data_IF_708017020924
#
_entry.id   IF_708017020924
#
_cell.length_a   1.000
_cell.length_b   1.000
_cell.length_c   1.000
_cell.angle_alpha   90.00
_cell.angle_beta   90.00
_cell.angle_gamma   90.00
#
_symmetry.space_group_name_H-M   'P 1'
#
loop_
_entity.id
_entity.type
_entity.pdbx_description
1 polymer ?
#
# COMPACT_ATOMS: atom_id res chain seq x y z
N UNK A 1 1.02 14.18 -20.62
CA UNK A 1 0.59 14.30 -19.34
C UNK A 1 2.31 13.79 -18.80
N UNK A 2 3.22 14.01 -17.88
CA UNK A 2 3.88 13.87 -17.18
C UNK A 2 3.71 12.75 -16.06
N UNK A 3 3.58 11.32 -16.08
CA UNK A 3 3.94 10.93 -14.78
C UNK A 3 4.31 11.22 -13.45
N UNK A 4 3.60 11.45 -12.10
CA UNK A 4 4.44 11.59 -11.06
C UNK A 4 5.38 10.64 -10.80
N UNK A 5 6.38 11.18 -10.38
CA UNK A 5 7.70 10.56 -10.14
C UNK A 5 6.94 10.02 -8.80
N UNK A 6 7.00 8.89 -9.24
CA UNK A 6 6.59 7.57 -7.84
C UNK A 6 7.30 7.51 -6.65
N UNK A 7 6.71 8.23 -5.84
CA UNK A 7 7.97 7.78 -4.53
C UNK A 7 8.25 6.33 -4.39
N UNK A 8 9.07 5.72 -4.46
CA UNK A 8 9.82 4.45 -4.00
C UNK A 8 8.77 4.40 -2.61
N UNK A 9 7.80 2.84 -2.68
CA UNK A 9 7.48 2.73 -1.36
C UNK A 9 8.25 2.50 -0.59
N UNK A 10 9.10 2.79 0.21
CA UNK A 10 10.00 1.52 2.03
C UNK A 10 9.14 0.43 2.42
N UNK A 11 10.05 -0.42 3.07
CA UNK A 11 9.91 -1.26 3.80
C UNK A 11 8.92 -0.98 4.96
N UNK A 12 8.78 -0.14 5.62
CA UNK A 12 8.21 1.12 6.43
C UNK A 12 7.11 1.21 5.81
N UNK A 13 7.02 1.60 4.63
CA UNK A 13 5.36 2.13 4.40
C UNK A 13 4.69 0.83 4.01
N UNK A 14 5.27 -0.22 3.44
CA UNK A 14 4.53 -1.15 2.95
C UNK A 14 4.06 -1.86 4.31
N UNK A 15 4.45 -2.03 5.43
CA UNK A 15 4.00 -2.55 6.64
C UNK A 15 2.75 -1.83 7.72
N UNK A 16 3.12 -0.27 7.17
CA UNK A 16 2.41 0.94 7.98
C UNK A 16 1.06 0.37 7.09
N UNK A 17 1.14 0.38 5.77
CA UNK A 17 -0.14 -0.15 4.90
C UNK A 17 -1.29 -0.98 4.64
N UNK A 18 -0.19 -2.54 5.26
CA UNK A 18 -0.80 -3.58 6.01
C UNK A 18 -1.64 -2.98 7.00
N UNK A 19 -0.85 -2.82 8.07
CA UNK A 19 -1.32 -2.35 9.81
C UNK A 19 -2.38 -1.53 9.21
N UNK A 20 -2.60 -0.33 8.50
CA UNK A 20 -4.08 -0.02 8.32
C UNK A 20 -5.08 -0.33 7.49
N UNK A 21 -4.57 -0.95 6.84
CA UNK A 21 -5.64 -2.29 6.40
C UNK A 21 -6.13 -3.20 7.09
N UNK A 22 -5.23 -4.01 7.78
CA UNK A 22 -6.04 -5.65 8.33
C UNK A 22 -6.13 -4.87 10.06
N UNK A 23 -5.59 -3.99 10.72
CA UNK A 23 -6.03 -3.43 12.01
C UNK A 23 -6.47 -2.55 12.03
N UNK A 24 -6.89 -1.64 11.26
CA UNK A 24 -7.55 -0.29 11.06
C UNK A 24 -8.85 -0.40 10.11
N UNK A 25 -8.94 -1.14 9.23
CA UNK A 25 -9.71 -1.88 8.54
C UNK A 25 -10.29 -0.37 7.95
N UNK A 26 -9.52 0.12 7.29
CA UNK A 26 -9.31 1.18 6.31
C UNK A 26 -9.24 0.62 4.90
N UNK A 27 -10.05 1.24 4.06
CA UNK A 27 -10.40 0.89 2.40
C UNK A 27 -8.71 1.06 1.55
N UNK A 28 -8.90 0.88 0.59
CA UNK A 28 -7.34 0.71 0.17
C UNK A 28 -7.82 1.81 -0.60
N UNK A 29 -8.47 2.93 -0.60
CA UNK A 29 -8.43 4.34 -1.55
C UNK A 29 -8.37 5.26 -0.41
N UNK A 30 -8.31 5.34 0.85
CA UNK A 30 -8.16 5.80 2.10
C UNK A 30 -6.96 5.63 2.52
N UNK A 31 -5.85 4.46 2.59
CA UNK A 31 -4.79 4.34 2.28
C UNK A 31 -3.85 5.25 1.59
N UNK A 32 -4.61 5.03 0.20
CA UNK A 32 -4.07 5.52 -0.88
C UNK A 32 -4.09 6.52 -1.06
N UNK A 33 -5.04 7.44 -0.63
CA UNK A 33 -5.04 8.45 0.10
C UNK A 33 -4.01 9.46 1.09
N UNK A 34 -3.90 8.53 2.01
CA UNK A 34 -2.91 9.05 2.75
C UNK A 34 -1.52 8.88 2.92
N UNK A 35 -1.38 8.20 1.43
CA UNK A 35 0.01 7.88 1.02
C UNK A 35 0.54 8.76 -0.12
N UNK A 36 -0.45 9.10 -0.97
CA UNK A 36 -0.66 9.62 -2.43
C UNK A 36 -0.26 8.68 -2.86
N UNK A 37 -0.64 7.53 -2.84
CA UNK A 37 -0.32 6.27 -4.09
C UNK A 37 -1.52 5.54 -4.38
N UNK A 38 -1.80 5.74 -5.87
CA UNK A 38 -3.19 4.79 -6.19
C UNK A 38 -3.58 3.82 -5.27
N UNK A 39 -5.36 3.54 -5.51
CA UNK A 39 -5.71 2.21 -4.81
C UNK A 39 -4.65 0.93 -5.12
N UNK A 40 -4.99 0.98 -6.82
CA UNK A 40 -3.96 -0.45 -7.53
C UNK A 40 -2.62 -0.95 -6.75
N UNK A 41 -2.10 0.24 -6.64
CA UNK A 41 -0.78 0.33 -5.93
C UNK A 41 -1.35 -0.23 -4.56
N UNK A 42 -1.72 -0.13 -3.53
CA UNK A 42 -2.44 -0.46 -2.42
C UNK A 42 -2.23 -2.36 -2.47
N UNK A 43 -3.57 -2.12 -3.03
CA UNK A 43 -3.76 -4.04 -3.59
C UNK A 43 -2.65 -4.56 -3.63
N UNK A 44 -1.51 -3.89 -4.56
CA UNK A 44 -0.29 -4.90 -5.19
C UNK A 44 0.33 -4.96 -3.79
N UNK A 45 0.76 -3.75 -2.95
CA UNK A 45 1.57 -3.84 -1.48
C UNK A 45 0.81 -5.04 -0.81
N UNK A 46 -0.14 -4.42 -0.48
CA UNK A 46 -1.21 -6.04 0.18
C UNK A 46 -0.97 -7.48 0.12
N UNK A 47 -1.75 -7.56 -1.21
CA UNK A 47 -0.95 -8.56 -1.74
C UNK A 47 0.03 -9.35 -2.04
N UNK A 48 1.55 -8.23 -2.42
CA UNK A 48 2.80 -9.24 -1.51
C UNK A 48 3.10 -9.43 -0.47
N UNK A 49 2.68 -8.85 0.31
CA UNK A 49 2.63 -9.05 1.79
C UNK A 49 2.13 -9.66 2.57
N UNK A 50 0.96 -10.71 2.40
CA UNK A 50 0.77 -11.83 2.12
C UNK A 50 0.84 -12.55 1.49
N UNK A 51 1.02 -12.77 0.77
CA UNK A 51 2.09 -13.63 -0.35
C UNK A 51 3.36 -13.74 -0.26
N UNK A 52 4.35 -13.40 0.54
CA UNK A 52 5.33 -13.37 1.18
C UNK A 52 5.63 -14.10 2.81
N UNK A 53 4.07 -14.11 2.95
CA UNK A 53 4.03 -14.74 4.29
C UNK A 53 4.16 -16.40 4.23
N UNK A 54 3.66 -16.60 3.19
CA UNK A 54 3.23 -18.38 2.99
C UNK A 54 4.33 -19.20 2.09
N UNK A 55 5.65 -18.43 2.09
CA UNK A 55 6.54 -19.73 1.26
C UNK A 55 7.79 -19.27 2.18
#
# INVERSE_FOLDING_TARGET
MKKPRVRKTTLKDRKRICDLYENKKLTMKEIGSLFGITESRVSQIVSNYYGENYV
#
